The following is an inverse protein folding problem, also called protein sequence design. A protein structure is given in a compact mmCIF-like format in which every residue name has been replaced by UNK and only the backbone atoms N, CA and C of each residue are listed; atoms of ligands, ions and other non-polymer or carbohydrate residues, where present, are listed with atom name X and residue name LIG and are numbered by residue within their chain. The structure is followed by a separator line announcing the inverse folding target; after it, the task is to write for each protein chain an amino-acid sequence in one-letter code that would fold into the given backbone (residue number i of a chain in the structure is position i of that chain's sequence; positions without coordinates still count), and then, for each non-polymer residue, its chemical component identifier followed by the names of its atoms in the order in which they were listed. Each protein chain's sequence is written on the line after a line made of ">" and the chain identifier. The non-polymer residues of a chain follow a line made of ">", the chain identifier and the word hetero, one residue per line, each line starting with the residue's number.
data_IF_166133834549
#
_entry.id   IF_166133834549
#
_cell.length_a   1.000
_cell.length_b   1.000
_cell.length_c   1.000
_cell.angle_alpha   90.00
_cell.angle_beta   90.00
_cell.angle_gamma   90.00
#
_symmetry.space_group_name_H-M   'P 1'
#
loop_
_entity.id
_entity.type
_entity.pdbx_description
1 polymer ?
#
# COMPACT_ATOMS: atom_id res chain seq x y z
N UNK A 1 -4.12 -9.69 -8.80
CA UNK A 1 -3.38 -10.46 -7.67
C UNK A 1 -2.46 -11.20 -9.29
N UNK A 2 -1.01 -11.18 -8.96
CA UNK A 2 0.03 -11.40 -10.13
C UNK A 2 0.48 -12.94 -9.32
N UNK A 3 0.41 -13.76 -10.26
CA UNK A 3 0.74 -15.16 -10.24
C UNK A 3 1.75 -15.49 -11.39
N UNK A 4 2.78 -16.44 -10.88
CA UNK A 4 3.75 -16.57 -12.06
C UNK A 4 4.43 -18.50 -11.53
N UNK A 5 4.28 -19.11 -12.05
CA UNK A 5 4.27 -20.84 -11.82
C UNK A 5 3.58 -21.04 -10.54
N UNK A 6 2.89 -20.72 -10.42
CA UNK A 6 1.40 -21.37 -9.42
C UNK A 6 2.03 -20.31 -8.11
N UNK A 7 2.75 -19.45 -7.89
CA UNK A 7 3.06 -18.42 -6.91
C UNK A 7 2.51 -17.52 -7.04
N UNK A 8 1.79 -17.02 -5.46
CA UNK A 8 1.37 -15.32 -5.67
C UNK A 8 2.36 -14.93 -5.30
N UNK A 9 2.41 -13.31 -6.07
CA UNK A 9 3.63 -12.49 -5.94
C UNK A 9 2.93 -11.07 -5.18
N UNK A 10 3.27 -10.82 -4.11
CA UNK A 10 2.88 -9.32 -3.65
C UNK A 10 3.89 -8.74 -4.35
N UNK A 11 3.50 -7.75 -5.11
CA UNK A 11 3.92 -6.52 -5.86
C UNK A 11 4.25 -5.43 -4.96
N UNK A 12 5.46 -4.63 -4.61
CA UNK A 12 5.61 -3.66 -3.64
C UNK A 12 6.56 -2.76 -4.61
N UNK A 13 6.40 -1.45 -5.21
CA UNK A 13 7.04 -0.15 -6.04
C UNK A 13 7.98 0.56 -5.00
N UNK A 14 9.28 0.69 -4.81
CA UNK A 14 9.27 1.90 -4.40
C UNK A 14 9.97 3.03 -5.51
N UNK A 15 9.72 4.14 -5.46
CA UNK A 15 9.28 5.21 -6.47
C UNK A 15 10.08 6.81 -6.29
N UNK A 16 11.24 6.84 -6.97
CA UNK A 16 11.67 8.86 -6.22
C UNK A 16 11.11 9.71 -6.71
N UNK A 17 9.67 9.57 -7.38
CA UNK A 17 8.20 10.43 -7.56
C UNK A 17 7.44 10.56 -6.60
N UNK A 18 7.10 10.04 -5.56
CA UNK A 18 6.72 10.87 -4.27
C UNK A 18 6.87 11.99 -3.86
N UNK A 19 6.35 13.00 -3.03
CA UNK A 19 6.13 13.55 -2.04
C UNK A 19 6.55 13.21 -0.73
N UNK A 20 7.34 14.17 0.06
CA UNK A 20 7.34 13.84 1.17
C UNK A 20 6.28 13.84 2.11
N UNK A 21 5.16 13.89 1.60
CA UNK A 21 3.68 14.03 2.05
C UNK A 21 3.38 12.41 1.86
N UNK A 22 4.05 11.95 1.21
CA UNK A 22 2.91 10.43 0.67
C UNK A 22 3.37 9.21 1.39
N UNK A 23 2.61 8.74 1.95
CA UNK A 23 3.28 7.21 2.67
C UNK A 23 4.38 6.08 1.89
N UNK A 24 3.94 6.62 0.72
CA UNK A 24 5.26 5.59 -0.37
C UNK A 24 6.69 6.18 -0.81
N UNK A 25 6.82 7.69 0.14
CA UNK A 25 8.19 8.53 -0.05
C UNK A 25 9.08 7.47 0.44
N UNK A 26 9.92 7.58 -0.57
CA UNK A 26 11.62 6.95 -0.42
C UNK A 26 12.43 7.12 -0.16
N UNK A 27 13.34 7.50 1.15
CA UNK A 27 14.26 8.39 1.46
C UNK A 27 15.32 8.07 1.03
N UNK A 28 16.11 9.22 0.40
CA UNK A 28 17.53 9.15 -0.46
C UNK A 28 17.09 7.83 -1.40
N UNK A 29 16.11 7.31 -1.90
CA UNK A 29 16.34 6.61 -3.23
C UNK A 29 16.09 7.49 -4.60
N UNK A 30 16.94 7.12 -5.38
CA UNK A 30 17.63 7.91 -6.32
C UNK A 30 16.27 7.26 -7.77
N UNK A 31 15.97 5.43 -7.45
CA UNK A 31 15.86 5.12 -8.43
C UNK A 31 14.70 4.17 -8.27
N UNK A 32 13.77 3.95 -9.40
CA UNK A 32 12.69 2.54 -9.45
C UNK A 32 13.20 1.26 -8.94
N UNK A 33 12.49 1.00 -7.97
CA UNK A 33 12.42 -0.57 -7.92
C UNK A 33 11.27 -1.13 -7.53
N UNK A 34 10.65 -2.72 -8.27
CA UNK A 34 9.74 -3.19 -8.18
C UNK A 34 10.29 -4.45 -7.39
N UNK A 35 9.78 -4.51 -6.67
CA UNK A 35 9.74 -6.15 -5.25
C UNK A 35 8.56 -6.56 -5.94
N UNK A 36 9.19 -8.30 -6.24
CA UNK A 36 8.42 -9.25 -6.08
C UNK A 36 8.51 -10.24 -5.21
N UNK A 37 7.57 -10.09 -3.87
CA UNK A 37 7.46 -11.12 -2.19
C UNK A 37 6.90 -12.14 -2.67
N UNK A 38 7.28 -13.55 -2.66
CA UNK A 38 6.47 -14.60 -2.67
C UNK A 38 5.50 -14.86 -1.66
N UNK A 39 4.34 -15.21 -1.54
CA UNK A 39 3.49 -15.01 -0.81
C UNK A 39 3.66 -16.10 0.40
N UNK A 40 4.56 -17.20 0.52
CA UNK A 40 5.28 -18.07 1.12
C UNK A 40 6.44 -17.25 2.12
N UNK A 41 6.44 -16.22 1.93
CA UNK A 41 7.49 -15.14 2.93
C UNK A 41 7.03 -15.04 3.78
N UNK A 42 5.67 -14.55 3.67
CA UNK A 42 4.76 -13.68 4.71
C UNK A 42 4.46 -14.76 5.56
N UNK A 43 3.78 -16.57 4.92
CA UNK A 43 3.80 -16.90 6.28
C UNK A 43 4.85 -17.63 7.01
N UNK A 44 6.51 -17.15 6.86
CA UNK A 44 7.78 -17.46 8.14
C UNK A 44 7.51 -16.64 8.52
N UNK A 45 7.18 -15.80 8.98
CA UNK A 45 7.20 -14.00 9.61
C UNK A 45 6.31 -13.86 10.93
N UNK A 46 5.34 -15.16 11.10
CA UNK A 46 4.39 -14.83 12.33
C UNK A 46 3.61 -13.50 12.37
N UNK A 47 3.33 -12.86 10.97
CA UNK A 47 2.43 -11.24 10.92
C UNK A 47 1.38 -11.80 11.77
N UNK A 48 1.20 -9.93 12.61
CA UNK A 48 0.12 -10.07 12.91
C UNK A 48 -1.51 -10.20 11.98
N UNK A 49 -2.73 -10.12 12.62
CA UNK A 49 -3.74 -10.60 11.44
C UNK A 49 -4.10 -8.77 11.35
N UNK A 50 -4.66 -9.15 9.86
CA UNK A 50 -5.05 -7.48 9.43
C UNK A 50 -6.10 -6.95 9.88
N UNK A 51 -5.63 -5.85 10.31
CA UNK A 51 -7.13 -4.39 11.25
C UNK A 51 -7.56 -3.85 9.97
N UNK A 52 -8.59 -4.19 9.64
CA UNK A 52 -9.69 -2.93 9.10
C UNK A 52 -9.58 -1.65 9.96
N UNK A 53 -9.64 -1.75 11.08
CA UNK A 53 -9.57 -0.04 12.28
C UNK A 53 -8.30 0.24 12.50
N UNK A 54 -8.21 1.76 12.88
CA UNK A 54 -7.08 1.68 13.55
C UNK A 54 -7.51 2.37 15.07
N UNK A 55 -6.83 1.97 16.30
CA UNK A 55 -7.06 2.75 17.49
C UNK A 55 -5.83 3.98 17.38
N UNK A 56 -6.56 5.34 17.04
CA UNK A 56 -5.88 6.58 17.06
C UNK A 56 -5.34 7.07 18.17
N UNK A 57 -6.53 6.77 19.07
CA UNK A 57 -6.14 7.65 20.60
C UNK A 57 -5.31 6.55 21.35
N UNK A 58 -5.30 5.31 21.31
CA UNK A 58 -4.60 4.49 21.90
C UNK A 58 -4.23 3.44 21.56
N UNK A 59 -3.06 3.74 20.42
CA UNK A 59 -2.89 2.14 19.34
C UNK A 59 -2.22 1.48 20.26
N UNK A 60 -3.26 0.25 20.42
CA UNK A 60 -2.41 -1.05 21.04
C UNK A 60 -1.56 -2.12 20.16
N UNK A 61 -2.09 -2.40 19.00
CA UNK A 61 -1.42 -3.08 17.72
C UNK A 61 0.05 -2.67 17.32
N UNK A 62 0.70 -3.11 16.43
CA UNK A 62 1.69 -3.10 16.18
C UNK A 62 1.75 -2.37 14.68
N UNK A 63 0.12 -2.47 14.40
CA UNK A 63 0.08 -1.94 13.23
C UNK A 63 -0.58 -0.23 13.18
N UNK A 64 -1.59 -0.31 14.47
CA UNK A 64 -1.74 1.23 14.53
C UNK A 64 -0.67 1.96 15.31
N UNK A 65 0.16 1.64 16.14
CA UNK A 65 1.85 2.16 16.06
C UNK A 65 2.31 2.84 15.18
N UNK A 66 2.12 2.15 14.17
CA UNK A 66 2.78 2.24 12.44
C UNK A 66 1.77 3.24 11.83
N UNK A 67 0.53 2.99 12.07
CA UNK A 67 -0.07 3.82 11.15
C UNK A 67 -0.16 5.20 11.82
N UNK A 68 -0.29 5.42 13.35
CA UNK A 68 -0.26 6.65 14.24
C UNK A 68 1.15 7.31 13.37
N UNK A 69 2.62 6.74 13.56
CA UNK A 69 3.93 7.42 13.57
C UNK A 69 3.49 7.63 12.12
N UNK A 70 3.24 7.31 11.11
CA UNK A 70 3.35 7.94 9.60
C UNK A 70 1.86 9.20 9.78
N UNK A 71 0.96 8.92 10.16
CA UNK A 71 0.15 10.30 10.55
C UNK A 71 1.11 11.21 11.34
N UNK A 72 1.39 11.23 12.63
CA UNK A 72 2.24 11.91 13.04
C UNK A 72 3.29 12.40 12.30
N UNK A 73 4.07 11.80 10.91
CA UNK A 73 4.81 12.56 10.50
C UNK A 73 4.22 12.90 8.88
N UNK A 74 3.42 13.15 8.81
CA UNK A 74 2.64 14.15 7.85
C UNK A 74 2.49 13.19 6.81
N UNK A 75 2.42 11.51 6.61
CA UNK A 75 2.71 10.95 5.41
C UNK A 75 1.10 9.61 5.78
N UNK A 76 -0.01 10.03 6.46
CA UNK A 76 -0.79 9.17 6.82
C UNK A 76 -1.22 8.31 5.91
N UNK A 77 -1.56 6.98 5.87
CA UNK A 77 -1.65 5.83 4.48
C UNK A 77 -3.21 5.64 5.11
N UNK A 78 -4.38 5.70 4.18
CA UNK A 78 -5.57 5.54 3.84
C UNK A 78 -5.33 3.59 4.35
N UNK A 79 -6.55 3.36 5.06
CA UNK A 79 -6.20 2.43 6.00
C UNK A 79 -7.14 1.86 4.44
N UNK A 80 -7.59 0.46 3.90
CA UNK A 80 -8.43 0.28 2.69
C UNK A 80 -9.74 -0.39 3.49
N UNK A 81 -10.30 1.18 4.17
CA UNK A 81 -11.89 0.46 4.50
C UNK A 81 -12.61 0.95 3.55
N UNK A 82 -12.99 1.58 2.23
CA UNK A 82 -14.20 2.10 2.48
C UNK A 82 -14.38 2.48 0.73
N UNK A 83 -12.96 2.24 -0.20
CA UNK A 83 -13.41 2.17 -1.83
C UNK A 83 -12.48 1.44 -2.33
N UNK A 84 -13.86 0.41 -3.08
CA UNK A 84 -13.20 -0.34 -4.50
C UNK A 84 -12.30 0.46 -5.05
N UNK A 85 -10.85 0.98 -4.89
CA UNK A 85 -10.20 1.36 -5.87
C UNK A 85 -9.19 0.49 -6.21
N UNK A 86 -9.04 0.90 -8.04
CA UNK A 86 -8.51 -0.19 -8.48
C UNK A 86 -7.21 -0.71 -7.89
N UNK A 87 -7.16 -2.35 -8.20
CA UNK A 87 -5.77 -3.03 -7.49
C UNK A 87 -4.51 -2.47 -7.84
N UNK A 88 -4.70 -2.02 -8.73
CA UNK A 88 -2.92 -1.35 -9.03
C UNK A 88 -2.71 -0.43 -8.16
N UNK A 89 -3.62 0.18 -7.20
CA UNK A 89 -3.15 1.07 -6.31
C UNK A 89 -2.87 0.38 -5.00
N UNK A 90 -2.63 -0.55 -4.66
CA UNK A 90 -2.34 -1.26 -3.47
C UNK A 90 -0.72 -1.87 -3.86
N UNK A 91 -0.14 -0.99 -5.03
CA UNK A 91 0.94 -1.81 -5.97
C UNK A 91 1.61 -0.09 -6.24
N UNK A 92 0.88 0.99 -6.73
CA UNK A 92 1.21 2.19 -6.86
C UNK A 92 0.29 3.65 -6.56
N UNK A 93 0.56 3.95 -5.30
CA UNK A 93 -0.76 4.71 -5.17
C UNK A 93 -0.41 6.10 -6.11
N UNK A 94 -1.79 6.75 -6.43
CA UNK A 94 -2.08 7.67 -6.91
C UNK A 94 -0.60 8.81 -5.69
N UNK A 95 -0.53 9.99 -6.39
CA UNK A 95 0.57 10.88 -5.91
C UNK A 95 0.04 12.02 -4.94
N UNK A 96 -1.77 11.96 -5.23
CA UNK A 96 -2.38 12.77 -4.36
C UNK A 96 -3.41 11.99 -4.11
N UNK A 97 -4.45 12.19 -2.73
CA UNK A 97 -5.38 11.38 -2.24
C UNK A 97 -6.90 11.31 -3.17
N UNK A 98 -6.92 12.87 -3.91
CA UNK A 98 -7.41 13.54 -4.60
C UNK A 98 -7.57 13.11 -6.39
N UNK A 99 -6.58 12.39 -6.56
CA UNK A 99 -6.41 12.10 -8.43
C UNK A 99 -6.93 11.28 -8.60
N UNK A 100 -7.62 11.49 -9.71
CA UNK A 100 -8.52 10.86 -10.24
C UNK A 100 -8.01 9.19 -10.80
N UNK A 101 -8.86 8.08 -10.96
CA UNK A 101 -8.41 6.61 -11.22
C UNK A 101 -8.34 7.01 -13.00
N UNK A 102 -6.41 6.66 -13.07
CA UNK A 102 -6.53 6.61 -14.39
C UNK A 102 -7.15 5.22 -15.19
N UNK A 103 -8.28 5.77 -16.17
CA UNK A 103 -9.51 4.76 -17.23
C UNK A 103 -8.71 3.80 -17.25
N UNK A 104 -7.50 3.52 -18.05
CA UNK A 104 -7.25 1.98 -18.14
C UNK A 104 -6.69 1.30 -17.14
N UNK A 105 -6.87 1.74 -15.92
CA UNK A 105 -6.78 0.75 -14.41
C UNK A 105 -8.18 0.53 -13.93
N UNK A 106 -9.41 1.27 -14.28
CA UNK A 106 -10.55 0.68 -14.16
C UNK A 106 -10.84 -0.81 -14.83
N UNK A 107 -11.51 -1.65 -14.27
CA UNK A 107 -11.70 -3.06 -14.95
C UNK A 107 -13.17 -2.05 -15.79
N UNK A 108 -13.40 -3.29 -17.16
CA UNK A 108 -14.25 -2.76 -18.23
C UNK A 108 -15.90 -2.32 -17.60
N UNK A 109 -16.17 -1.38 -18.02
CA UNK A 109 -17.74 -1.07 -17.54
C UNK A 109 -18.02 -2.10 -18.94
N UNK A 110 -19.17 -2.91 -18.43
CA UNK A 110 -19.86 -3.69 -18.72
C UNK A 110 -21.10 -2.88 -19.55
N UNK A 111 -20.87 -2.89 -20.87
CA UNK A 111 -22.05 -1.78 -21.39
C UNK A 111 -23.04 -2.78 -21.57
#
# INVERSE_FOLDING_TARGET
>A
MFQFNKIIFFITTFAPFYPNTNSRYAFGCENCYILFQPEISFAIHDLPSDTAETNWIQPMTVRDKIRVAFRDAGREYEAPLIHRKPMVYEILKPVHSEDESILWWLPPQNS
#
